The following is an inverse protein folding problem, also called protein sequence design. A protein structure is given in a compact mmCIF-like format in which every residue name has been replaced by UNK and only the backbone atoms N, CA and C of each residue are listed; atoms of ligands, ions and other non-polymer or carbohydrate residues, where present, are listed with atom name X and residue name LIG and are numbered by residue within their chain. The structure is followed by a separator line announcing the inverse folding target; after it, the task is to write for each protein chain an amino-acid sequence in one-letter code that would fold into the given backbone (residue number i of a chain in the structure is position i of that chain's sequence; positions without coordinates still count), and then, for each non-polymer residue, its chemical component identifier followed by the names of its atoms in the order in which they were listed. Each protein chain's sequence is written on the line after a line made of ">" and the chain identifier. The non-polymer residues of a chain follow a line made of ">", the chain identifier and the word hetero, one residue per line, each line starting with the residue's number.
data_IF_441592975006
#
_entry.id   IF_441592975006
#
_cell.length_a   1.000
_cell.length_b   1.000
_cell.length_c   1.000
_cell.angle_alpha   90.00
_cell.angle_beta   90.00
_cell.angle_gamma   90.00
#
_symmetry.space_group_name_H-M   'P 1'
#
loop_
_entity.id
_entity.type
_entity.pdbx_description
1 polymer ?
#
# COMPACT_ATOMS: atom_id res chain seq x y z
N UNK A 1 -14.59 -25.06 2.59
CA UNK A 1 -14.19 -24.03 1.53
C UNK A 1 -12.85 -23.81 1.45
N UNK A 2 -12.37 -22.81 2.21
CA UNK A 2 -10.87 -22.12 1.88
C UNK A 2 -9.80 -23.10 2.53
N UNK A 3 -10.34 -24.24 3.06
CA UNK A 3 -9.09 -25.50 2.97
C UNK A 3 -9.08 -26.25 2.09
N UNK A 4 -10.05 -26.69 1.91
CA UNK A 4 -10.45 -27.46 0.86
C UNK A 4 -9.65 -26.54 -1.11
N UNK A 5 -10.22 -25.76 -1.01
CA UNK A 5 -10.17 -24.80 -1.92
C UNK A 5 -8.46 -24.97 -1.80
N UNK A 6 -7.51 -24.68 -1.04
CA UNK A 6 -6.24 -24.64 -0.54
C UNK A 6 -5.63 -25.98 -1.67
N UNK A 7 -6.30 -27.25 -0.45
CA UNK A 7 -5.79 -28.53 -1.07
C UNK A 7 -5.69 -28.94 -2.61
N UNK A 8 -6.67 -28.79 -3.31
CA UNK A 8 -6.64 -28.70 -5.02
C UNK A 8 -5.76 -27.64 -5.57
N UNK A 9 -5.07 -26.51 -4.73
CA UNK A 9 -4.37 -26.00 -4.93
C UNK A 9 -2.73 -26.63 -4.81
N UNK A 10 -2.47 -27.03 -3.81
CA UNK A 10 -1.53 -27.81 -3.10
C UNK A 10 -1.52 -28.99 -4.21
N UNK A 11 -2.47 -29.99 -4.38
CA UNK A 11 -2.20 -31.15 -5.45
C UNK A 11 -2.15 -30.46 -6.29
N UNK A 12 -2.64 -29.33 -7.21
CA UNK A 12 -1.81 -29.24 -8.21
C UNK A 12 -0.62 -28.55 -8.84
N UNK A 13 -0.02 -27.80 -8.03
CA UNK A 13 1.09 -27.51 -8.26
C UNK A 13 2.42 -28.88 -8.16
N UNK A 14 1.89 -30.25 -7.28
CA UNK A 14 2.35 -30.83 -7.02
C UNK A 14 2.49 -31.85 -8.59
N UNK A 15 1.12 -32.02 -9.13
CA UNK A 15 1.02 -32.53 -10.48
C UNK A 15 1.88 -32.10 -11.69
N UNK A 16 2.07 -30.16 -11.28
CA UNK A 16 3.19 -29.91 -12.59
C UNK A 16 4.41 -30.10 -11.91
N UNK A 17 4.72 -30.34 -11.23
CA UNK A 17 6.29 -30.45 -10.71
C UNK A 17 7.01 -29.53 -10.34
N UNK A 18 6.11 -28.36 -9.67
CA UNK A 18 6.91 -27.59 -8.87
C UNK A 18 7.17 -28.17 -7.68
N UNK A 19 6.60 -29.30 -7.04
CA UNK A 19 7.65 -29.56 -5.42
C UNK A 19 7.18 -31.23 -5.78
N UNK A 20 8.17 -32.42 -5.39
CA UNK A 20 7.67 -33.93 -5.69
C UNK A 20 6.50 -34.10 -4.63
N UNK A 21 6.56 -33.20 -3.39
CA UNK A 21 5.82 -33.69 -2.40
C UNK A 21 5.36 -32.42 -1.23
N UNK A 22 4.48 -32.41 -0.61
CA UNK A 22 3.87 -31.45 0.08
C UNK A 22 4.96 -31.18 1.17
N UNK A 23 5.79 -32.25 1.16
CA UNK A 23 6.61 -31.57 2.38
C UNK A 23 8.12 -31.24 1.74
N UNK A 24 8.30 -31.15 0.64
CA UNK A 24 9.52 -30.34 -0.18
C UNK A 24 8.68 -29.08 -0.35
N UNK A 25 7.28 -28.81 -0.77
CA UNK A 25 6.41 -27.73 -1.39
C UNK A 25 6.66 -26.80 0.03
N UNK A 26 6.44 -27.27 1.09
CA UNK A 26 6.37 -26.66 2.74
C UNK A 26 7.62 -25.89 2.73
N UNK A 27 8.67 -26.49 2.49
CA UNK A 27 10.02 -26.71 2.88
C UNK A 27 11.26 -25.28 1.60
N UNK A 28 10.33 -25.28 0.43
CA UNK A 28 10.66 -24.11 -0.54
C UNK A 28 9.76 -22.90 -0.04
N UNK A 29 8.65 -23.23 0.07
CA UNK A 29 7.69 -21.83 0.62
C UNK A 29 8.52 -21.82 2.65
N UNK A 30 9.11 -21.97 3.23
CA UNK A 30 9.71 -21.49 4.03
C UNK A 30 8.75 -22.09 5.37
N UNK A 31 8.17 -23.04 5.42
CA UNK A 31 7.42 -23.43 5.95
C UNK A 31 7.45 -25.04 6.64
N UNK A 32 7.74 -24.84 8.51
CA UNK A 32 8.29 -26.40 8.58
C UNK A 32 7.20 -27.04 8.06
N UNK A 33 6.88 -28.34 7.86
CA UNK A 33 5.82 -29.29 6.88
C UNK A 33 4.83 -30.00 8.30
N UNK A 34 5.08 -29.65 9.18
CA UNK A 34 4.15 -30.11 10.20
C UNK A 34 2.98 -28.81 10.29
N UNK A 35 3.64 -27.67 10.48
CA UNK A 35 2.77 -26.48 10.75
C UNK A 35 1.80 -26.53 8.92
N UNK A 36 2.92 -26.41 7.95
CA UNK A 36 1.92 -26.90 6.84
C UNK A 36 0.92 -27.66 6.88
N UNK A 37 0.76 -29.00 6.92
CA UNK A 37 -0.33 -29.68 7.01
C UNK A 37 -1.45 -29.56 8.23
N UNK A 38 -1.06 -28.80 9.35
CA UNK A 38 -1.91 -28.37 9.81
C UNK A 38 -2.49 -27.46 9.34
N UNK A 39 -2.11 -26.62 8.70
CA UNK A 39 -2.76 -24.92 7.89
C UNK A 39 -4.22 -25.84 6.71
N UNK A 40 -3.27 -27.26 6.41
CA UNK A 40 -4.00 -28.08 4.97
C UNK A 40 -5.49 -28.60 5.39
N UNK A 41 -5.12 -29.26 6.62
CA UNK A 41 -6.41 -29.73 7.62
C UNK A 41 -7.32 -28.97 7.91
N UNK A 42 -6.94 -27.95 8.21
CA UNK A 42 -8.04 -26.68 9.32
C UNK A 42 -7.53 -26.56 10.41
N UNK A 43 -6.58 -26.98 10.95
CA UNK A 43 -6.18 -27.25 12.54
C UNK A 43 -5.54 -25.88 13.05
N UNK A 44 -5.25 -24.66 11.76
CA UNK A 44 -4.86 -23.88 11.99
C UNK A 44 -5.26 -22.99 11.07
N UNK A 45 -6.01 -21.17 11.19
CA UNK A 45 -6.17 -21.25 10.45
C UNK A 45 -5.68 -20.34 8.74
N UNK A 46 -6.00 -20.09 7.94
CA UNK A 46 -5.20 -19.87 6.78
C UNK A 46 -5.08 -18.35 6.75
N UNK A 47 -3.84 -18.13 6.92
CA UNK A 47 -3.17 -16.65 7.31
C UNK A 47 -3.04 -16.27 5.64
N UNK A 48 -3.43 -14.69 5.87
CA UNK A 48 -2.81 -14.04 4.01
C UNK A 48 -1.57 -13.80 4.11
N UNK A 49 -1.01 -14.08 5.24
CA UNK A 49 0.96 -14.48 4.92
C UNK A 49 1.47 -15.59 3.97
N UNK A 50 0.07 -16.54 4.39
CA UNK A 50 0.56 -18.06 4.25
C UNK A 50 -0.01 -17.89 2.09
N UNK A 51 -1.10 -17.31 2.14
CA UNK A 51 -1.34 -16.87 0.91
C UNK A 51 -0.96 -16.34 -0.21
N UNK A 52 0.11 -15.32 0.67
CA UNK A 52 0.46 -14.47 -0.03
C UNK A 52 1.85 -15.02 -0.48
N UNK A 53 2.65 -15.92 0.40
CA UNK A 53 3.61 -17.01 0.02
C UNK A 53 3.56 -17.75 -0.87
N UNK A 54 2.45 -18.26 -1.00
CA UNK A 54 1.93 -19.44 -1.90
C UNK A 54 1.72 -18.56 -3.33
N UNK A 55 1.18 -17.20 -3.47
CA UNK A 55 1.42 -16.70 -4.72
C UNK A 55 2.52 -16.32 -5.44
N UNK A 56 2.95 -16.09 -4.23
CA UNK A 56 4.77 -16.15 -4.73
C UNK A 56 5.29 -16.87 -5.23
N UNK A 57 5.05 -18.30 -4.32
CA UNK A 57 5.63 -19.92 -5.05
C UNK A 57 5.30 -19.68 -6.69
N UNK A 58 4.10 -19.42 -6.77
CA UNK A 58 3.08 -19.46 -7.75
C UNK A 58 2.51 -18.14 -8.35
N UNK A 59 2.56 -17.71 -9.66
CA UNK A 59 1.96 -16.40 -9.83
C UNK A 59 0.21 -16.86 -10.07
N UNK A 60 0.39 -17.62 -11.15
CA UNK A 60 -1.20 -18.28 -11.67
C UNK A 60 -1.88 -18.37 -10.82
N UNK A 61 -1.49 -18.80 -9.09
CA UNK A 61 -2.21 -19.26 -8.31
C UNK A 61 -3.66 -17.93 -7.93
N UNK A 62 -4.66 -17.94 -7.83
CA UNK A 62 -5.88 -16.95 -7.96
C UNK A 62 -6.49 -17.10 -6.23
N UNK A 63 -5.66 -15.92 -5.26
CA UNK A 63 -6.21 -16.36 -3.72
C UNK A 63 -7.35 -15.98 -3.72
N UNK A 64 -8.26 -14.97 -4.61
CA UNK A 64 -9.76 -14.62 -4.42
C UNK A 64 -10.33 -16.52 -5.05
N UNK A 65 -9.95 -17.55 -5.39
CA UNK A 65 -10.55 -18.52 -5.61
C UNK A 65 -10.27 -19.14 -4.10
N UNK A 66 -9.09 -19.04 -3.69
CA UNK A 66 -8.77 -19.78 -2.59
C UNK A 66 -9.99 -19.39 -1.38
N UNK A 67 -9.77 -18.20 -1.20
CA UNK A 67 -10.82 -17.75 0.01
C UNK A 67 -12.31 -17.31 -0.25
N UNK A 68 -12.49 -17.33 -1.42
CA UNK A 68 -14.34 -16.68 -1.99
C UNK A 68 -15.00 -17.76 -2.48
N UNK A 69 -13.73 -18.46 -3.39
CA UNK A 69 -14.70 -19.01 -4.76
C UNK A 69 -15.06 -18.45 -5.80
N UNK A 70 -14.33 -17.54 -6.03
CA UNK A 70 -14.41 -16.45 -6.91
C UNK A 70 -13.59 -16.56 -7.58
N UNK A 71 -14.22 -16.41 -9.00
CA UNK A 71 -13.15 -17.04 -10.29
C UNK A 71 -13.06 -18.18 -10.34
N UNK A 72 -11.58 -18.56 -11.59
CA UNK A 72 -11.38 -19.70 -11.59
C UNK A 72 -9.82 -19.91 -10.67
N UNK A 73 -9.41 -21.17 -10.57
CA UNK A 73 -8.11 -21.17 -9.43
C UNK A 73 -7.10 -21.15 -9.64
N UNK A 74 -7.02 -21.21 -11.17
CA UNK A 74 -5.86 -20.33 -12.08
C UNK A 74 -6.31 -19.07 -12.57
N UNK A 75 -5.41 -18.13 -12.56
CA UNK A 75 -5.86 -17.49 -14.19
C UNK A 75 -5.05 -17.92 -15.17
N UNK A 76 -5.98 -18.11 -16.05
CA UNK A 76 -5.67 -18.60 -17.78
C UNK A 76 -4.37 -18.05 -18.46
N UNK A 77 -4.39 -16.49 -17.89
CA UNK A 77 -2.92 -15.39 -18.80
C UNK A 77 -3.28 -14.79 -17.31
N UNK A 78 -1.64 -13.97 -17.28
CA UNK A 78 -1.16 -13.46 -16.48
C UNK A 78 -2.07 -12.40 -16.02
N UNK A 79 -2.41 -12.42 -14.76
CA UNK A 79 -3.73 -11.46 -14.44
C UNK A 79 -3.18 -10.07 -14.56
N UNK A 80 -3.38 -9.36 -15.32
CA UNK A 80 -3.30 -8.21 -16.39
C UNK A 80 -4.59 -7.93 -16.46
N UNK A 81 -5.33 -7.22 -15.86
CA UNK A 81 -6.44 -5.83 -16.53
C UNK A 81 -7.37 -6.67 -17.86
N UNK A 82 -8.65 -7.06 -16.90
CA UNK A 82 -9.74 -6.61 -17.53
C UNK A 82 -10.42 -5.40 -17.14
N UNK A 83 -9.28 -3.88 -17.70
CA UNK A 83 -10.17 -3.08 -17.78
C UNK A 83 -9.91 -2.73 -19.40
N UNK A 84 -11.11 -2.43 -19.86
CA UNK A 84 -11.76 -2.03 -21.28
C UNK A 84 -11.18 -0.76 -21.00
N UNK A 85 -10.04 -0.78 -22.35
CA UNK A 85 -9.82 0.07 -22.85
C UNK A 85 -8.57 -0.27 -24.15
N UNK A 86 -9.13 0.12 -25.85
CA UNK A 86 -8.56 -0.42 -26.82
C UNK A 86 -7.55 0.62 -27.04
N UNK A 87 -6.22 -0.66 -27.31
CA UNK A 87 -4.96 -0.01 -28.11
C UNK A 87 -3.95 0.06 -27.19
N UNK A 88 -3.32 -0.65 -27.35
CA UNK A 88 -1.54 -0.54 -26.66
C UNK A 88 -1.47 -1.98 -25.52
N UNK A 89 -0.41 -2.36 -26.09
CA UNK A 89 -0.13 -3.60 -24.80
C UNK A 89 1.02 -2.73 -24.02
N UNK A 90 0.06 -2.57 -22.44
CA UNK A 90 0.94 -1.84 -21.32
C UNK A 90 1.96 -3.03 -20.88
N UNK A 91 3.23 -3.60 -21.74
CA UNK A 91 4.15 -4.34 -20.85
C UNK A 91 4.66 -4.04 -19.75
N UNK A 92 3.92 -4.09 -18.49
CA UNK A 92 3.81 -4.03 -17.55
C UNK A 92 3.88 -5.76 -16.96
N UNK A 93 5.40 -5.55 -16.80
CA UNK A 93 5.64 -7.11 -15.93
C UNK A 93 6.20 -7.33 -14.21
N UNK A 94 5.05 -8.11 -13.77
CA UNK A 94 5.19 -7.94 -12.05
C UNK A 94 6.77 -8.18 -11.49
N UNK A 95 7.27 -7.31 -10.64
CA UNK A 95 8.51 -7.86 -10.36
C UNK A 95 8.55 -8.32 -9.11
N UNK A 96 7.72 -7.74 -7.98
CA UNK A 96 7.81 -8.23 -6.82
C UNK A 96 7.09 -7.53 -5.88
N UNK A 97 6.74 -7.63 -4.15
CA UNK A 97 5.53 -7.01 -3.83
C UNK A 97 6.28 -7.11 -2.50
N UNK A 98 6.55 -5.59 -1.58
CA UNK A 98 7.24 -5.62 -0.11
C UNK A 98 6.09 -6.19 1.01
N UNK A 99 6.43 -6.23 2.08
CA UNK A 99 5.73 -7.26 3.42
C UNK A 99 4.54 -6.19 3.73
N UNK A 100 4.32 -4.84 2.85
CA UNK A 100 3.10 -4.18 3.32
C UNK A 100 2.51 -3.77 2.25
N UNK A 101 2.00 -4.98 1.27
CA UNK A 101 0.98 -4.39 0.23
C UNK A 101 1.91 -3.73 -1.05
N UNK A 102 2.58 -3.25 -0.95
CA UNK A 102 3.15 -2.45 -2.08
C UNK A 102 3.49 -3.23 -3.41
N UNK A 103 3.00 -3.15 -4.48
CA UNK A 103 3.74 -4.07 -5.59
C UNK A 103 4.12 -3.50 -6.85
N UNK A 104 5.17 -3.96 -6.86
CA UNK A 104 6.46 -3.51 -7.70
C UNK A 104 6.14 -4.01 -9.22
N UNK A 105 6.28 -3.19 -10.49
CA UNK A 105 5.94 -3.72 -11.69
C UNK A 105 7.22 -3.72 -12.54
N UNK A 106 7.43 -4.01 -13.91
CA UNK A 106 8.89 -3.65 -14.60
C UNK A 106 8.17 -3.08 -15.70
N UNK A 107 8.60 -1.82 -16.64
CA UNK A 107 8.23 -1.61 -17.90
C UNK A 107 9.34 -1.34 -18.28
N UNK A 108 10.39 -2.11 -19.34
CA UNK A 108 11.36 -1.97 -19.56
C UNK A 108 12.83 -2.05 -18.81
N UNK A 109 13.47 -0.39 -18.38
CA UNK A 109 14.00 -0.08 -17.43
C UNK A 109 13.71 0.54 -16.66
N UNK A 110 12.20 0.77 -16.49
CA UNK A 110 11.65 1.63 -15.59
C UNK A 110 11.12 0.68 -14.81
N UNK A 111 10.89 0.99 -13.56
CA UNK A 111 10.24 0.62 -12.28
C UNK A 111 9.07 1.36 -11.93
N UNK A 112 7.99 0.47 -11.38
CA UNK A 112 6.49 1.38 -11.04
C UNK A 112 6.05 0.60 -9.96
N UNK A 113 5.93 1.66 -8.80
CA UNK A 113 5.32 1.25 -7.78
C UNK A 113 4.03 1.08 -7.72
N UNK A 114 2.96 0.29 -7.49
CA UNK A 114 1.44 0.23 -7.44
C UNK A 114 1.18 0.31 -5.39
N UNK A 115 -0.02 1.02 -5.22
CA UNK A 115 -0.11 0.95 -3.81
C UNK A 115 -1.53 1.53 -3.33
N UNK A 116 -2.20 1.74 -2.46
CA UNK A 116 -3.65 1.53 -2.47
C UNK A 116 -3.99 3.17 -2.36
N UNK A 117 -4.64 3.46 -2.82
CA UNK A 117 -5.21 5.07 -2.54
C UNK A 117 -6.16 5.61 -1.70
N UNK A 118 -6.20 6.42 -0.65
CA UNK A 118 -6.66 7.27 0.20
C UNK A 118 -7.22 8.33 -0.45
N UNK A 119 -9.32 8.21 -1.54
CA UNK A 119 -9.66 9.19 -1.66
C UNK A 119 -10.04 10.33 -0.59
N UNK A 120 -10.33 11.68 -0.66
CA UNK A 120 -10.38 12.57 0.00
C UNK A 120 -11.68 11.54 0.94
N UNK A 121 -12.99 11.28 -0.10
CA UNK A 121 -14.38 10.92 0.78
C UNK A 121 -14.52 9.86 1.73
N UNK A 122 -12.59 9.33 1.86
CA UNK A 122 -12.52 8.27 2.86
C UNK A 122 -11.82 8.41 3.99
N UNK A 123 -11.14 9.68 4.23
CA UNK A 123 -10.31 10.07 4.78
C UNK A 123 -10.85 10.12 6.34
N UNK A 124 -12.10 10.72 6.63
CA UNK A 124 -12.81 10.52 8.25
C UNK A 124 -12.82 8.98 8.80
N UNK A 125 -13.05 8.04 7.30
CA UNK A 125 -12.87 6.63 8.01
C UNK A 125 -11.84 6.23 8.33
N UNK A 126 -10.89 6.54 7.33
CA UNK A 126 -9.47 6.25 7.69
C UNK A 126 -8.55 6.63 8.69
N UNK A 127 -9.23 7.50 9.40
CA UNK A 127 -8.42 8.45 10.63
C UNK A 127 -9.09 7.48 11.49
N UNK A 128 -10.55 7.26 11.20
CA UNK A 128 -10.69 6.63 12.69
C UNK A 128 -10.67 5.31 12.65
N UNK A 129 -10.55 4.32 11.76
CA UNK A 129 -10.17 3.06 11.73
C UNK A 129 -9.05 2.86 11.48
N UNK A 130 -8.41 2.94 12.85
CA UNK A 130 -6.81 2.52 12.80
C UNK A 130 -6.40 0.58 12.65
N UNK A 131 -7.82 -0.05 12.04
CA UNK A 131 -7.67 -1.40 11.82
C UNK A 131 -7.11 -1.57 10.69
N UNK A 132 -5.87 -2.02 10.54
CA UNK A 132 -5.13 -2.47 8.93
C UNK A 132 -5.70 -3.70 8.33
N UNK A 133 -6.94 -4.24 9.30
CA UNK A 133 -7.78 -5.48 8.78
C UNK A 133 -9.14 -5.57 8.16
N UNK A 134 -9.80 -4.14 7.92
CA UNK A 134 -11.10 -3.32 7.75
C UNK A 134 -11.16 -4.04 6.22
N UNK A 135 -11.85 -4.87 6.09
CA UNK A 135 -12.15 -5.68 4.12
C UNK A 135 -12.96 -4.53 2.88
N UNK A 136 -13.16 -3.34 3.81
CA UNK A 136 -13.47 -2.28 2.94
C UNK A 136 -12.26 -1.45 2.72
N UNK A 137 -11.08 -2.17 3.14
CA UNK A 137 -9.78 -1.43 2.53
C UNK A 137 -9.34 -1.81 1.15
N UNK A 138 -10.00 -2.98 1.22
CA UNK A 138 -9.82 -4.12 -0.34
C UNK A 138 -10.77 -3.63 -1.23
N UNK A 139 -11.20 -2.22 -1.38
CA UNK A 139 -12.60 -1.71 -2.38
C UNK A 139 -11.58 -0.20 -2.57
N UNK A 140 -10.70 0.12 -1.88
CA UNK A 140 -9.77 1.06 -2.53
C UNK A 140 -9.46 1.55 -3.55
N UNK A 141 -9.12 2.03 -4.41
CA UNK A 141 -8.70 2.22 -5.63
C UNK A 141 -6.79 1.95 -5.78
N UNK A 142 -6.15 1.73 -6.90
CA UNK A 142 -5.02 1.77 -6.72
C UNK A 142 -4.18 2.87 -7.55
N UNK A 143 -3.43 3.37 -7.10
CA UNK A 143 -2.71 4.54 -7.80
C UNK A 143 -0.65 3.91 -7.78
N UNK A 144 -0.21 3.87 -9.22
CA UNK A 144 0.44 3.49 -9.95
C UNK A 144 2.01 4.77 -10.10
N UNK A 145 2.67 4.64 -8.96
CA UNK A 145 3.83 5.80 -9.49
C UNK A 145 5.52 4.90 -10.15
N UNK A 146 5.89 5.40 -10.91
CA UNK A 146 7.49 5.17 -11.11
C UNK A 146 8.66 5.94 -10.26
N UNK A 147 8.88 4.57 -9.79
CA UNK A 147 10.01 4.90 -8.85
C UNK A 147 11.43 4.34 -9.16
N UNK A 148 12.44 4.84 -8.25
CA UNK A 148 13.85 4.44 -8.72
C UNK A 148 14.17 2.90 -8.35
N UNK A 149 13.69 1.83 -7.28
CA UNK A 149 14.18 0.94 -6.62
C UNK A 149 13.07 0.42 -6.23
N UNK A 150 12.78 -0.44 -5.65
CA UNK A 150 11.94 -1.31 -4.82
C UNK A 150 12.51 -1.20 -3.73
N UNK A 151 11.59 -0.52 -2.75
CA UNK A 151 11.28 -0.12 -1.46
C UNK A 151 10.65 -0.57 -0.10
N UNK A 152 11.24 -0.45 0.84
CA UNK A 152 10.34 -1.47 2.16
C UNK A 152 9.78 -0.26 2.62
N UNK A 153 8.96 -0.80 3.67
CA UNK A 153 7.76 -0.18 4.63
C UNK A 153 6.57 0.15 3.92
N UNK A 154 5.92 0.68 5.10
CA UNK A 154 4.32 0.99 4.22
C UNK A 154 3.83 2.56 3.42
N UNK A 155 3.62 2.62 2.44
CA UNK A 155 3.65 3.34 1.40
C UNK A 155 1.44 3.24 0.76
N UNK A 156 1.58 4.56 0.93
CA UNK A 156 -0.15 4.66 0.81
C UNK A 156 0.14 6.07 -0.57
N UNK A 157 -1.13 6.17 -1.10
CA UNK A 157 -1.14 7.25 -2.10
C UNK A 157 -2.75 8.11 -1.29
N UNK A 158 -2.52 9.39 -1.44
CA UNK A 158 -3.33 10.30 -1.05
C UNK A 158 -3.86 11.40 -2.07
N UNK A 159 -5.14 11.52 -1.71
CA UNK A 159 -5.69 12.98 -2.66
C UNK A 159 -5.42 13.95 -1.75
N UNK A 160 -5.25 15.06 -2.46
CA UNK A 160 -4.93 16.36 -2.42
C UNK A 160 -6.67 17.16 -2.30
N UNK A 161 -6.65 17.66 -1.10
CA UNK A 161 -8.37 18.54 -0.73
C UNK A 161 -7.77 19.45 -0.25
N UNK A 162 -8.50 20.55 -0.06
CA UNK A 162 -8.39 22.00 -0.24
C UNK A 162 -7.39 22.87 -0.80
N UNK A 163 -7.10 24.20 -0.54
CA UNK A 163 -6.38 24.97 -1.00
C UNK A 163 -5.00 25.36 -0.66
N UNK A 164 -4.94 24.71 1.14
CA UNK A 164 -4.11 25.00 2.00
C UNK A 164 -2.56 24.86 1.82
N UNK A 165 -2.06 24.23 0.44
CA UNK A 165 -1.10 24.06 0.06
C UNK A 165 -0.99 24.50 -1.38
N UNK A 166 -1.87 25.03 -2.14
CA UNK A 166 -1.63 25.66 -3.71
C UNK A 166 -1.29 27.36 -2.94
N UNK A 167 -0.20 27.39 -3.94
CA UNK A 167 0.70 28.75 -4.46
C UNK A 167 0.33 29.40 -5.47
N UNK A 168 -0.37 28.27 -6.49
CA UNK A 168 -0.79 29.08 -7.93
C UNK A 168 0.98 28.30 -8.30
N UNK A 169 2.23 28.22 -8.10
CA UNK A 169 3.25 27.82 -8.78
C UNK A 169 3.23 26.22 -8.55
N UNK A 170 4.55 25.65 -9.45
CA UNK A 170 4.37 23.94 -9.86
C UNK A 170 4.77 23.43 -8.89
N UNK A 171 5.31 24.24 -7.27
CA UNK A 171 5.98 23.36 -6.32
C UNK A 171 4.33 22.98 -5.07
N UNK A 172 2.81 23.79 -5.76
CA UNK A 172 2.26 23.85 -4.91
C UNK A 172 1.26 22.08 -4.84
N UNK A 173 0.47 21.90 -4.01
CA UNK A 173 -0.70 20.85 -4.00
C UNK A 173 -1.82 21.29 -4.33
N UNK A 174 -2.16 20.82 -5.35
CA UNK A 174 -3.19 21.55 -6.03
C UNK A 174 -4.71 20.45 -5.07
N UNK A 175 -5.70 21.02 -5.22
CA UNK A 175 -7.20 20.00 -4.79
C UNK A 175 -7.19 19.12 -6.34
N UNK A 176 -7.41 17.64 -6.04
CA UNK A 176 -7.45 16.46 -6.73
C UNK A 176 -5.77 15.74 -7.08
N UNK A 177 -4.74 16.52 -7.04
CA UNK A 177 -3.44 16.42 -6.73
C UNK A 177 -3.80 14.64 -6.19
N UNK A 178 -2.26 13.67 -6.43
CA UNK A 178 -1.92 12.51 -5.61
C UNK A 178 -0.66 12.64 -4.91
N UNK A 179 -0.78 11.97 -4.10
CA UNK A 179 0.69 12.06 -3.73
C UNK A 179 0.88 10.69 -3.04
N UNK A 180 2.11 10.33 -3.55
CA UNK A 180 3.11 9.02 -2.93
C UNK A 180 3.33 9.69 -0.96
N UNK A 181 3.54 8.59 -0.56
CA UNK A 181 3.30 9.01 1.03
C UNK A 181 4.18 7.81 1.61
N UNK A 182 5.43 7.72 2.48
CA UNK A 182 5.71 6.38 2.98
C UNK A 182 5.41 6.79 4.45
N UNK A 183 4.86 5.97 5.25
CA UNK A 183 4.65 6.15 6.88
C UNK A 183 5.94 5.92 7.42
N UNK A 184 6.63 6.65 8.08
CA UNK A 184 7.31 7.20 9.42
C UNK A 184 6.36 6.28 10.78
N UNK A 185 6.88 4.93 10.93
CA UNK A 185 6.09 3.92 12.05
C UNK A 185 6.59 4.66 13.33
N UNK A 186 5.61 4.85 14.26
CA UNK A 186 5.61 5.38 15.87
C UNK A 186 7.11 5.70 16.63
N UNK A 187 7.95 4.19 16.36
CA UNK A 187 8.70 4.00 17.08
C UNK A 187 9.77 4.86 16.78
N UNK A 188 9.58 5.57 15.65
CA UNK A 188 10.88 6.36 14.97
C UNK A 188 10.50 7.95 14.98
N UNK A 189 9.00 8.26 15.96
CA UNK A 189 8.96 9.55 16.32
C UNK A 189 9.81 10.07 17.32
N UNK A 190 10.60 9.14 18.25
CA UNK A 190 11.22 9.88 19.21
C UNK A 190 12.54 9.97 18.72
N UNK A 191 13.10 9.83 17.70
CA UNK A 191 14.37 10.15 16.96
C UNK A 191 14.08 11.33 16.28
N UNK A 192 14.86 12.34 15.98
CA UNK A 192 15.03 13.35 15.12
C UNK A 192 14.35 13.10 13.59
N UNK A 193 13.28 13.24 12.96
CA UNK A 193 12.57 13.08 12.26
C UNK A 193 13.47 14.08 10.81
N UNK A 194 13.57 13.59 10.08
CA UNK A 194 14.61 14.12 8.87
C UNK A 194 13.26 15.15 7.72
N UNK A 195 12.71 16.19 8.36
CA UNK A 195 12.25 17.14 7.66
C UNK A 195 12.54 17.75 6.91
N UNK A 196 13.57 18.58 6.73
CA UNK A 196 14.18 18.96 6.27
C UNK A 196 14.95 18.61 4.53
N UNK A 197 14.79 17.33 4.86
CA UNK A 197 14.71 15.83 3.66
C UNK A 197 13.81 15.87 2.73
N UNK A 198 12.73 15.85 4.00
CA UNK A 198 11.24 15.44 3.07
C UNK A 198 10.28 16.45 3.73
N UNK A 199 10.13 17.53 3.32
CA UNK A 199 9.35 18.76 3.89
C UNK A 199 8.16 18.46 4.10
N UNK A 200 7.43 17.74 3.34
CA UNK A 200 5.99 17.61 3.03
C UNK A 200 5.32 16.18 3.80
N UNK A 201 4.26 16.33 4.65
CA UNK A 201 3.97 14.99 5.37
C UNK A 201 2.56 15.28 5.18
N UNK A 202 1.97 13.87 5.26
CA UNK A 202 0.08 13.66 5.48
C UNK A 202 0.24 13.36 7.00
N UNK A 203 -0.32 13.93 7.67
CA UNK A 203 -0.43 13.92 8.99
C UNK A 203 -2.37 12.97 9.31
N UNK A 204 -2.18 12.23 9.89
CA UNK A 204 -3.57 11.98 10.36
C UNK A 204 -3.85 12.31 12.23
N UNK A 205 -4.79 12.94 12.48
CA UNK A 205 -4.97 12.97 13.80
C UNK A 205 -6.46 13.17 14.01
N UNK A 206 -7.28 12.74 14.87
CA UNK A 206 -8.43 12.95 15.31
C UNK A 206 -9.29 11.97 14.11
N UNK A 207 -10.32 12.87 13.73
CA UNK A 207 -10.88 12.41 12.64
C UNK A 207 -10.59 13.36 11.01
N UNK A 208 -9.02 13.93 11.14
CA UNK A 208 -8.55 14.53 10.02
C UNK A 208 -7.71 14.31 8.86
N UNK A 209 -7.80 14.13 7.83
CA UNK A 209 -5.68 14.24 7.16
C UNK A 209 -5.64 14.86 6.53
N UNK A 210 -4.27 15.92 6.82
CA UNK A 210 -4.36 16.97 6.29
C UNK A 210 -2.63 16.42 5.49
N UNK A 211 -2.42 17.67 5.16
CA UNK A 211 -1.16 17.61 4.41
C UNK A 211 -0.76 19.13 4.30
N UNK A 212 0.49 18.97 4.84
CA UNK A 212 1.26 20.11 5.25
C UNK A 212 2.92 20.20 5.12
N UNK A 213 3.43 21.26 5.24
CA UNK A 213 4.79 21.32 5.62
C UNK A 213 4.93 21.04 7.16
N UNK A 214 6.00 20.25 7.11
CA UNK A 214 6.76 20.25 8.56
C UNK A 214 8.11 21.22 8.46
N UNK A 215 7.61 22.13 9.83
CA UNK A 215 8.42 23.29 10.00
C UNK A 215 9.74 22.98 11.23
N UNK A 216 9.09 22.34 12.02
CA UNK A 216 9.96 22.36 13.35
C UNK A 216 9.05 21.40 13.83
N UNK A 217 10.10 20.40 14.98
CA UNK A 217 10.34 19.06 15.88
C UNK A 217 11.30 20.11 17.10
N UNK A 218 10.12 19.72 18.24
CA UNK A 218 10.20 19.96 19.56
C UNK A 218 10.05 18.63 20.19
N UNK A 219 11.70 18.19 20.79
CA UNK A 219 11.22 16.37 21.37
C UNK A 219 10.96 17.18 22.93
N UNK A 220 11.40 17.95 23.22
CA UNK A 220 11.13 18.10 25.18
C UNK A 220 9.67 18.30 25.11
N UNK A 221 9.03 19.25 24.56
CA UNK A 221 7.21 19.19 24.28
C UNK A 221 6.48 18.47 23.83
N UNK A 222 7.40 16.87 22.91
CA UNK A 222 6.59 16.46 22.31
C UNK A 222 5.84 17.10 20.91
N UNK A 223 6.41 17.90 20.45
CA UNK A 223 5.38 18.56 19.39
C UNK A 223 6.01 18.89 18.05
N UNK A 224 5.05 19.03 16.91
CA UNK A 224 5.66 19.26 15.45
C UNK A 224 4.66 20.62 15.29
N UNK A 225 5.93 21.19 14.57
CA UNK A 225 5.04 22.45 13.66
C UNK A 225 4.75 22.06 12.45
N UNK A 226 3.57 22.41 12.20
CA UNK A 226 3.52 22.14 10.57
C UNK A 226 2.71 23.46 9.71
N UNK A 227 3.10 23.77 8.56
CA UNK A 227 3.16 25.02 7.33
C UNK A 227 1.93 25.24 6.71
N UNK A 228 1.16 26.21 6.34
CA UNK A 228 0.40 25.57 5.26
C UNK A 228 1.26 26.51 4.15
N UNK A 229 1.62 26.23 2.79
CA UNK A 229 2.35 26.91 1.40
C UNK A 229 1.17 28.23 1.25
N UNK A 230 0.21 28.03 1.61
CA UNK A 230 -0.80 29.40 1.09
C UNK A 230 -0.49 30.00 2.01
N UNK A 231 -0.10 31.26 1.55
CA UNK A 231 0.31 32.35 2.54
C UNK A 231 -0.91 33.65 3.08
N UNK A 232 -2.36 33.10 2.48
CA UNK A 232 -3.80 33.12 3.02
C UNK A 232 -3.72 33.66 4.61
N UNK A 233 -3.87 34.55 5.04
CA UNK A 233 -3.78 34.95 6.95
C UNK A 233 -4.61 33.27 7.03
N UNK A 234 -5.73 33.21 6.68
CA UNK A 234 -6.57 31.88 7.45
C UNK A 234 -5.98 30.45 7.67
N UNK A 235 -4.98 30.06 6.80
CA UNK A 235 -3.39 28.98 7.20
C UNK A 235 -2.68 29.66 8.03
N UNK A 236 -2.82 29.95 9.09
CA UNK A 236 -1.80 29.97 9.72
C UNK A 236 -0.69 28.79 10.36
N UNK A 237 0.60 28.75 10.51
CA UNK A 237 1.23 28.07 11.32
C UNK A 237 0.36 27.11 12.55
N UNK A 238 0.58 25.86 12.88
CA UNK A 238 0.03 25.16 14.04
C UNK A 238 0.77 24.01 14.71
N UNK A 239 0.90 23.77 16.22
CA UNK A 239 1.30 22.26 16.59
C UNK A 239 0.60 21.51 16.67
N UNK A 240 0.56 20.10 16.74
CA UNK A 240 0.31 19.42 17.29
C UNK A 240 1.59 18.37 18.08
N UNK A 241 0.79 17.96 19.02
CA UNK A 241 1.52 17.32 20.20
C UNK A 241 1.47 15.64 19.24
N UNK A 242 2.68 15.08 19.23
CA UNK A 242 2.67 13.31 18.74
C UNK A 242 2.17 12.47 19.38
N UNK A 243 1.48 12.95 20.51
CA UNK A 243 0.21 12.07 21.28
C UNK A 243 -0.93 11.92 20.44
N UNK A 244 -1.40 13.23 19.68
CA UNK A 244 -2.92 13.30 19.08
C UNK A 244 -2.65 12.98 17.90
N UNK A 245 -1.75 12.66 17.03
CA UNK A 245 -1.01 12.29 15.85
C UNK A 245 -1.44 10.64 16.03
N UNK A 246 -2.03 10.15 14.73
CA UNK A 246 -2.21 8.64 14.74
C UNK A 246 -1.41 8.05 13.84
N UNK A 247 -0.89 8.41 12.80
CA UNK A 247 -0.17 8.28 11.71
C UNK A 247 0.76 9.52 11.00
N UNK A 248 1.72 9.04 10.44
CA UNK A 248 2.31 10.06 10.31
C UNK A 248 2.93 9.72 8.83
N UNK A 249 2.85 10.34 7.64
CA UNK A 249 3.51 9.87 5.91
C UNK A 249 4.21 11.34 5.68
N UNK A 250 5.41 10.52 4.92
CA UNK A 250 6.11 11.84 4.69
C UNK A 250 5.92 11.72 2.86
N UNK A 251 5.78 12.58 2.48
CA UNK A 251 5.61 12.89 0.59
C UNK A 251 6.80 12.29 -0.20
N UNK A 252 6.68 11.73 -1.14
CA UNK A 252 7.65 10.80 -1.74
C UNK A 252 7.88 11.74 -3.23
N UNK A 253 6.66 11.85 -3.44
CA UNK A 253 6.62 11.79 -5.42
C UNK A 253 4.75 12.61 -5.50
N UNK A 254 4.37 13.38 -5.77
CA UNK A 254 3.10 14.19 -6.07
C UNK A 254 3.01 13.73 -8.24
N UNK A 255 1.75 13.39 -7.83
CA UNK A 255 0.94 13.34 -9.57
C UNK A 255 -0.01 14.00 -9.11
N UNK A 256 0.39 15.21 -10.51
CA UNK A 256 -0.96 15.92 -11.25
C UNK A 256 -1.74 15.40 -11.16
N UNK A 257 -3.12 16.27 -10.97
CA UNK A 257 -4.96 15.83 -11.27
C UNK A 257 -4.77 15.99 -13.00
N UNK A 258 -5.34 14.91 -13.36
CA UNK A 258 -5.82 14.78 -14.44
C UNK A 258 -6.52 15.78 -15.12
N UNK A 259 -6.40 16.79 -16.01
CA UNK A 259 -7.26 17.62 -16.81
C UNK A 259 -7.70 16.94 -17.92
N UNK A 260 -9.35 16.88 -17.98
CA UNK A 260 -9.94 16.52 -19.01
C UNK A 260 -10.40 17.74 -19.87
N UNK A 261 -9.92 17.63 -20.81
CA UNK A 261 -10.14 19.23 -21.38
C UNK A 261 -11.52 18.69 -22.46
#
# INVERSE_FOLDING_TARGET
>A
MIHENLRKVIGWLILQGRAASQRELATRMGYNPSAFSQILNGHVPVSDKFLNRLAAFESKININWIKYDKGEMLFSSNPLVESSVTGEQDDFEYFTENNNGARFYKRGDQLYMTVRHVPFAAFGRFANESDRLDPQYDEWREETYEVDRVARGHYLSFEVQGDSMDTGTRQSFEAGDKVLCRELERVFWRDRIRFESHPYWVVVFGSSVLIKQMTAQDMERGVLTFHSLNPSPQYADFELNMDEIRMLFYVIKKKPREIVL
#
